data_IF_633128193669
#
_entry.id   IF_633128193669
#
_cell.length_a   1.000
_cell.length_b   1.000
_cell.length_c   1.000
_cell.angle_alpha   90.00
_cell.angle_beta   90.00
_cell.angle_gamma   90.00
#
_symmetry.space_group_name_H-M   'P 1'
#
loop_
_entity.id
_entity.type
_entity.pdbx_description
1 polymer ?
#
# COMPACT_ATOMS: atom_id res chain seq x y z
N UNK A 1 -34.39 -6.71 -13.76
CA UNK A 1 -32.68 -7.39 -14.06
C UNK A 1 -32.20 -5.70 -14.14
N UNK A 2 -32.83 -5.30 -14.98
CA UNK A 2 -32.06 -3.58 -15.20
C UNK A 2 -32.53 -2.70 -14.62
N UNK A 3 -33.50 -2.49 -13.62
CA UNK A 3 -33.24 -1.47 -12.54
C UNK A 3 -32.23 -1.86 -11.49
N UNK A 4 -32.23 -3.04 -11.46
CA UNK A 4 -31.24 -3.60 -10.33
C UNK A 4 -30.11 -3.54 -11.08
N UNK A 5 -29.04 -3.74 -11.81
CA UNK A 5 -28.61 -3.25 -12.08
C UNK A 5 -28.07 -1.82 -12.51
N UNK A 6 -28.87 -1.35 -13.20
CA UNK A 6 -28.41 0.35 -13.15
C UNK A 6 -28.63 0.99 -12.01
N UNK A 7 -29.02 0.48 -11.03
CA UNK A 7 -29.91 0.99 -9.17
C UNK A 7 -28.17 0.40 -8.71
N UNK A 8 -27.61 -0.88 -8.98
CA UNK A 8 -26.12 -1.13 -8.15
C UNK A 8 -25.15 -0.42 -8.64
N UNK A 9 -25.24 0.29 -10.20
CA UNK A 9 -24.22 0.82 -10.92
C UNK A 9 -23.92 1.58 -10.14
N UNK A 10 -25.14 2.49 -10.18
CA UNK A 10 -25.56 4.08 -9.74
C UNK A 10 -25.28 4.82 -8.15
N UNK A 11 -25.03 3.57 -7.20
CA UNK A 11 -24.36 3.10 -6.18
C UNK A 11 -23.31 2.98 -6.08
N UNK A 12 -22.96 2.84 -7.09
CA UNK A 12 -21.36 2.16 -6.78
C UNK A 12 -20.50 3.54 -7.87
N UNK A 13 -21.20 4.05 -8.56
CA UNK A 13 -20.61 5.56 -9.21
C UNK A 13 -20.70 6.88 -8.13
N UNK A 14 -21.97 6.97 -7.52
CA UNK A 14 -22.24 7.51 -5.67
C UNK A 14 -21.16 7.50 -4.79
N UNK A 15 -20.66 6.05 -4.49
CA UNK A 15 -19.49 5.73 -4.09
C UNK A 15 -18.16 5.93 -3.99
N UNK A 16 -17.95 6.11 -5.60
CA UNK A 16 -16.97 6.66 -6.15
C UNK A 16 -17.04 7.88 -5.87
N UNK A 17 -17.51 8.39 -6.09
CA UNK A 17 -17.65 10.21 -6.25
C UNK A 17 -17.24 10.63 -4.95
N UNK A 18 -18.67 10.15 -3.96
CA UNK A 18 -18.57 10.27 -2.63
C UNK A 18 -17.18 10.28 -2.00
N UNK A 19 -16.11 8.43 -2.32
CA UNK A 19 -15.04 8.26 -1.75
C UNK A 19 -14.20 9.58 -1.89
N UNK A 20 -14.48 9.53 -3.37
CA UNK A 20 -13.19 10.53 -4.21
C UNK A 20 -13.09 12.34 -3.56
N UNK A 21 -14.58 12.54 -2.91
CA UNK A 21 -14.36 13.99 -2.27
C UNK A 21 -14.51 13.79 -0.64
N UNK A 22 -14.15 12.78 0.04
CA UNK A 22 -13.86 12.58 1.15
C UNK A 22 -12.58 12.39 1.02
N UNK A 23 -11.81 12.08 0.43
CA UNK A 23 -10.27 11.53 0.99
C UNK A 23 -9.52 11.01 2.02
N UNK A 24 -8.51 10.75 1.73
CA UNK A 24 -7.90 10.08 3.35
C UNK A 24 -8.45 8.35 3.23
N UNK A 25 -8.28 8.09 3.94
CA UNK A 25 -8.59 6.20 3.93
C UNK A 25 -9.94 5.93 4.01
N UNK A 26 -10.76 6.46 4.75
CA UNK A 26 -12.12 6.34 4.47
C UNK A 26 -13.10 6.29 3.03
N UNK A 27 -12.40 8.02 2.87
CA UNK A 27 -12.70 7.49 1.25
C UNK A 27 -11.88 6.79 0.44
N UNK A 28 -10.87 6.33 0.61
CA UNK A 28 -10.53 4.80 -0.34
C UNK A 28 -11.17 3.79 0.02
N UNK A 29 -11.80 2.94 1.16
CA UNK A 29 -12.57 2.43 1.17
C UNK A 29 -13.40 2.79 0.54
N UNK A 30 -14.45 3.65 0.76
CA UNK A 30 -15.53 4.23 -0.02
C UNK A 30 -15.41 3.82 -2.03
N UNK A 31 -14.25 4.42 -2.30
CA UNK A 31 -14.07 4.27 -3.80
C UNK A 31 -13.73 2.59 -4.10
N UNK A 32 -13.45 1.89 -3.51
CA UNK A 32 -13.10 0.55 -3.64
C UNK A 32 -14.28 -0.03 -3.91
N UNK A 33 -15.61 0.19 -2.63
CA UNK A 33 -16.65 -0.24 -2.39
C UNK A 33 -17.60 0.07 -3.53
N UNK A 34 -17.46 1.33 -3.56
CA UNK A 34 -18.04 1.68 -4.99
C UNK A 34 -17.41 1.28 -6.56
N UNK A 35 -16.05 0.98 -6.65
CA UNK A 35 -15.68 0.26 -7.68
C UNK A 35 -16.60 -0.81 -8.13
N UNK A 36 -16.44 -1.54 -7.13
CA UNK A 36 -17.02 -3.01 -6.64
C UNK A 36 -18.28 -3.17 -7.28
N UNK A 37 -19.24 -2.18 -6.65
CA UNK A 37 -20.40 -1.85 -7.22
C UNK A 37 -20.93 -1.62 -8.25
N UNK A 38 -20.01 -0.91 -8.99
CA UNK A 38 -19.75 -0.24 -10.21
C UNK A 38 -19.90 -1.15 -11.07
N UNK A 39 -18.78 -2.04 -11.05
CA UNK A 39 -18.74 -3.43 -11.56
C UNK A 39 -19.49 -4.66 -11.76
N UNK A 40 -20.10 -4.90 -11.12
CA UNK A 40 -21.06 -5.76 -10.53
C UNK A 40 -22.35 -5.12 -11.49
N UNK A 41 -23.18 -4.29 -11.14
CA UNK A 41 -23.86 -3.21 -11.96
C UNK A 41 -24.00 -2.85 -13.37
N UNK A 42 -22.40 -2.80 -13.77
CA UNK A 42 -22.07 -2.61 -15.49
C UNK A 42 -22.01 -4.04 -15.76
N UNK A 43 -21.73 -5.26 -14.90
CA UNK A 43 -21.69 -6.47 -15.74
C UNK A 43 -23.25 -7.16 -16.11
N UNK A 44 -24.40 -6.74 -14.97
CA UNK A 44 -25.65 -6.88 -15.26
C UNK A 44 -26.43 -5.78 -16.31
N UNK A 45 -25.88 -4.84 -16.48
CA UNK A 45 -26.29 -3.95 -17.88
C UNK A 45 -25.68 -3.95 -18.82
N UNK A 46 -24.53 -4.84 -18.85
CA UNK A 46 -23.54 -5.40 -20.56
C UNK A 46 -25.22 -5.25 -21.53
N UNK A 47 -26.16 -6.53 -21.24
CA UNK A 47 -26.73 -7.00 -22.03
C UNK A 47 -28.10 -5.65 -22.87
N UNK A 48 -27.79 -4.68 -21.85
CA UNK A 48 -28.72 -3.73 -21.91
C UNK A 48 -28.01 -2.52 -22.82
N UNK A 49 -26.54 -2.46 -22.45
CA UNK A 49 -25.61 -2.03 -22.57
C UNK A 49 -25.19 -2.07 -24.23
N UNK A 50 -24.79 -3.08 -24.62
CA UNK A 50 -24.81 -3.96 -25.80
C UNK A 50 -25.42 -2.50 -27.20
N UNK A 51 -26.98 -2.17 -27.44
CA UNK A 51 -27.55 -1.33 -28.30
C UNK A 51 -27.02 0.08 -28.15
N UNK A 52 -26.89 0.90 -27.54
CA UNK A 52 -25.61 2.08 -26.97
C UNK A 52 -24.49 1.96 -27.46
N UNK A 53 -23.80 1.10 -26.97
CA UNK A 53 -22.49 1.08 -27.16
C UNK A 53 -21.66 0.48 -28.76
N UNK A 54 -22.62 -0.38 -29.55
CA UNK A 54 -22.55 -0.62 -30.65
C UNK A 54 -23.01 0.88 -31.51
N UNK A 55 -24.05 1.68 -31.11
CA UNK A 55 -24.05 2.38 -32.11
C UNK A 55 -23.02 3.42 -31.92
N UNK A 56 -22.65 3.85 -30.70
CA UNK A 56 -21.17 4.50 -30.45
C UNK A 56 -19.96 4.57 -31.45
N UNK A 57 -19.74 2.95 -31.48
CA UNK A 57 -18.70 2.31 -32.14
C UNK A 57 -18.66 2.07 -33.67
N UNK A 58 -19.81 1.85 -33.92
CA UNK A 58 -20.29 1.40 -35.37
C UNK A 58 -20.00 2.13 -36.47
N UNK A 59 -20.13 3.45 -36.37
CA UNK A 59 -19.07 4.63 -37.23
C UNK A 59 -18.32 4.65 -37.38
N UNK A 60 -16.88 4.33 -36.79
CA UNK A 60 -15.79 3.73 -36.26
C UNK A 60 -15.43 2.33 -37.19
N UNK A 61 -16.09 1.69 -37.05
CA UNK A 61 -15.95 0.13 -37.19
C UNK A 61 -16.15 0.35 -38.72
N UNK A 62 -17.40 0.67 -38.96
CA UNK A 62 -17.84 0.78 -40.83
C UNK A 62 -16.85 1.61 -41.50
N UNK A 63 -16.13 2.38 -40.88
CA UNK A 63 -15.32 3.08 -41.57
C UNK A 63 -14.07 2.54 -42.15
N UNK A 64 -13.36 1.96 -41.07
CA UNK A 64 -12.11 0.81 -41.31
C UNK A 64 -12.02 -0.20 -41.74
N UNK A 65 -13.70 -0.96 -41.70
CA UNK A 65 -13.67 -2.28 -41.78
C UNK A 65 -14.93 -2.42 -43.07
N UNK A 66 -15.01 -1.46 -43.60
CA UNK A 66 -16.15 -1.23 -44.56
C UNK A 66 -17.10 -1.85 -44.35
N UNK A 67 -17.97 -2.68 -45.71
CA UNK A 67 -18.78 -3.76 -45.62
C UNK A 67 -18.99 -4.80 -44.08
N UNK A 68 -17.68 -5.40 -44.00
CA UNK A 68 -17.82 -6.36 -43.07
C UNK A 68 -18.06 -6.27 -41.22
N UNK A 69 -17.59 -4.79 -40.95
CA UNK A 69 -17.67 -3.45 -39.89
C UNK A 69 -19.28 -3.75 -39.73
N UNK A 70 -19.98 -3.24 -40.95
CA UNK A 70 -21.05 -2.96 -41.22
C UNK A 70 -22.11 -3.94 -40.89
N UNK A 71 -22.02 -5.02 -41.47
CA UNK A 71 -22.54 -6.35 -41.16
C UNK A 71 -22.45 -7.26 -39.73
N UNK A 72 -21.32 -6.68 -38.87
CA UNK A 72 -20.83 -7.32 -38.04
C UNK A 72 -21.31 -6.34 -36.55
N UNK A 73 -21.56 -5.11 -36.93
CA UNK A 73 -22.46 -4.24 -36.10
C UNK A 73 -23.97 -4.44 -36.27
N UNK A 74 -24.66 -5.15 -36.97
CA UNK A 74 -25.99 -5.16 -37.30
C UNK A 74 -26.55 -6.68 -36.75
N UNK A 75 -25.12 -7.75 -37.07
CA UNK A 75 -25.22 -9.17 -36.55
C UNK A 75 -25.12 -9.34 -34.35
N UNK A 76 -24.08 -7.94 -33.88
CA UNK A 76 -24.48 -8.22 -32.70
C UNK A 76 -25.44 -7.41 -32.20
N UNK A 77 -26.49 -6.22 -32.84
CA UNK A 77 -27.60 -5.62 -32.18
C UNK A 77 -28.67 -6.59 -32.21
N UNK A 78 -28.67 -7.84 -33.10
CA UNK A 78 -29.71 -8.83 -33.62
C UNK A 78 -30.11 -9.61 -32.44
N UNK A 79 -29.01 -9.50 -31.65
CA UNK A 79 -29.52 -10.85 -30.34
C UNK A 79 -28.77 -10.18 -29.43
N UNK A 80 -29.31 -9.31 -28.81
CA UNK A 80 -28.35 -8.47 -27.73
C UNK A 80 -28.23 -9.14 -26.42
N UNK A 81 -28.82 -10.13 -25.97
CA UNK A 81 -28.57 -10.87 -24.96
C UNK A 81 -27.66 -11.74 -24.78
N UNK A 82 -27.87 -12.43 -26.44
CA UNK A 82 -26.25 -13.62 -26.48
C UNK A 82 -25.83 -12.76 -26.79
N UNK A 83 -24.90 -11.50 -27.19
CA UNK A 83 -24.04 -10.72 -27.69
C UNK A 83 -23.46 -10.35 -26.01
N UNK A 84 -24.38 -10.07 -24.99
CA UNK A 84 -24.06 -8.89 -24.25
C UNK A 84 -23.72 -10.41 -23.27
N UNK A 85 -24.62 -11.64 -23.09
CA UNK A 85 -23.95 -12.58 -22.34
C UNK A 85 -22.52 -13.45 -22.62
N UNK A 86 -21.67 -13.24 -24.12
CA UNK A 86 -20.40 -13.42 -24.03
C UNK A 86 -19.82 -12.37 -23.66
N UNK A 87 -19.93 -11.18 -23.77
CA UNK A 87 -19.34 -9.82 -23.60
C UNK A 87 -19.15 -9.79 -21.87
N UNK A 88 -20.17 -10.01 -20.96
CA UNK A 88 -20.33 -10.30 -19.95
C UNK A 88 -19.04 -11.43 -19.43
N UNK A 89 -19.45 -12.74 -19.79
CA UNK A 89 -18.18 -13.71 -19.22
C UNK A 89 -16.82 -13.04 -19.81
N UNK A 90 -16.23 -12.46 -20.96
CA UNK A 90 -15.09 -11.96 -20.49
C UNK A 90 -14.82 -10.78 -20.00
N UNK A 91 -15.92 -9.47 -19.54
CA UNK A 91 -15.57 -8.91 -18.00
C UNK A 91 -15.34 -9.81 -17.11
N UNK A 92 -16.07 -10.68 -16.64
CA UNK A 92 -15.92 -11.31 -15.65
C UNK A 92 -14.67 -12.00 -15.70
N UNK A 93 -14.32 -12.56 -16.57
CA UNK A 93 -12.59 -13.45 -16.83
C UNK A 93 -11.60 -12.33 -16.43
N UNK A 94 -11.96 -11.13 -17.17
CA UNK A 94 -10.93 -10.27 -17.02
C UNK A 94 -10.67 -9.75 -15.70
N UNK A 95 -11.64 -9.11 -15.57
CA UNK A 95 -12.12 -8.60 -13.69
C UNK A 95 -10.82 -9.38 -12.26
N UNK A 96 -11.00 -11.10 -12.81
CA UNK A 96 -10.55 -11.69 -11.75
C UNK A 96 -9.22 -12.03 -12.49
N UNK A 97 -8.96 -11.87 -13.05
CA UNK A 97 -7.55 -12.21 -13.70
C UNK A 97 -6.50 -10.89 -13.58
N UNK A 98 -7.73 -9.63 -13.75
CA UNK A 98 -6.46 -8.10 -13.23
C UNK A 98 -6.51 -8.09 -11.96
N UNK A 99 -7.64 -8.48 -11.29
CA UNK A 99 -7.47 -8.97 -9.25
C UNK A 99 -6.39 -8.85 -8.66
N UNK A 100 -6.40 -10.90 -9.54
CA UNK A 100 -5.35 -11.62 -8.79
C UNK A 100 -3.98 -10.80 -9.33
N UNK A 101 -3.72 -10.39 -10.49
CA UNK A 101 -2.52 -9.71 -10.99
C UNK A 101 -2.06 -8.50 -9.64
N UNK A 102 -3.31 -7.68 -9.45
CA UNK A 102 -3.08 -6.32 -8.84
C UNK A 102 -2.35 -6.76 -7.46
N UNK A 103 -3.42 -7.60 -6.66
CA UNK A 103 -2.55 -8.27 -5.31
C UNK A 103 -1.38 -8.94 -5.29
N UNK A 104 -1.20 -9.97 -6.68
CA UNK A 104 0.46 -10.74 -6.62
C UNK A 104 1.31 -9.39 -6.84
N UNK A 105 1.17 -8.14 -7.50
CA UNK A 105 1.86 -7.15 -7.87
C UNK A 105 2.12 -6.37 -6.42
N UNK A 106 1.02 -5.97 -5.70
CA UNK A 106 0.59 -5.08 -4.41
C UNK A 106 1.57 -5.99 -3.00
N UNK A 107 1.82 -7.10 -3.17
CA UNK A 107 2.19 -8.05 -2.68
C UNK A 107 4.02 -8.15 -2.63
N UNK A 108 3.65 -8.53 -3.75
CA UNK A 108 5.50 -8.28 -4.43
C UNK A 108 6.42 -6.89 -3.68
N UNK A 109 5.42 -6.03 -4.19
CA UNK A 109 6.07 -4.33 -3.71
C UNK A 109 5.93 -4.40 -2.11
N UNK A 110 4.88 -4.74 -1.24
CA UNK A 110 5.35 -4.89 0.25
C UNK A 110 6.09 -5.70 0.78
N UNK A 111 6.48 -6.55 0.07
CA UNK A 111 7.97 -7.45 0.66
C UNK A 111 9.37 -6.76 0.44
N UNK A 112 9.09 -6.32 -1.10
CA UNK A 112 10.34 -5.18 -1.32
C UNK A 112 10.26 -4.50 -0.77
N UNK A 113 9.21 -3.32 -0.14
CA UNK A 113 9.11 -2.40 0.72
C UNK A 113 9.46 -2.70 1.84
N UNK A 114 9.47 -3.80 2.90
CA UNK A 114 9.84 -4.61 4.07
C UNK A 114 11.30 -4.80 4.27
N UNK A 115 11.56 -5.45 2.52
CA UNK A 115 13.31 -5.29 2.77
C UNK A 115 14.39 -4.23 2.56
N UNK A 116 13.72 -3.39 1.16
CA UNK A 116 14.88 -2.18 0.62
C UNK A 116 14.84 -1.26 0.51
N UNK A 117 13.25 -0.58 1.37
CA UNK A 117 12.87 0.90 0.65
C UNK A 117 13.65 1.88 1.85
N UNK A 118 14.47 1.59 2.72
CA UNK A 118 15.05 2.37 4.10
C UNK A 118 16.70 1.91 3.94
N UNK A 119 16.88 0.87 3.69
CA UNK A 119 18.34 0.20 3.82
C UNK A 119 19.38 0.72 2.64
N UNK A 120 20.28 1.73 3.26
CA UNK A 120 21.44 2.17 2.63
C UNK A 120 22.81 0.68 2.39
N UNK A 121 22.90 0.01 3.63
CA UNK A 121 23.50 -1.04 3.88
C UNK A 121 23.32 -2.39 3.03
N UNK A 122 24.64 -2.48 2.62
CA UNK A 122 24.80 -3.93 1.24
C UNK A 122 24.46 -5.33 2.25
N UNK A 123 24.27 -5.36 3.45
CA UNK A 123 24.76 -6.80 4.44
C UNK A 123 23.66 -6.13 5.72
N UNK A 124 23.00 -6.72 5.99
CA UNK A 124 22.88 -7.04 6.96
C UNK A 124 23.08 -8.53 8.10
N UNK A 125 24.11 -8.42 8.65
CA UNK A 125 24.91 -9.49 9.76
C UNK A 125 23.66 -10.09 10.88
N UNK A 126 23.09 -10.51 11.00
CA UNK A 126 22.78 -11.74 12.16
C UNK A 126 22.93 -12.59 12.05
N UNK A 127 22.29 -13.45 13.53
CA UNK A 127 22.81 -14.91 13.98
C UNK A 127 21.53 -15.80 13.66
N UNK A 128 21.50 -16.46 13.10
CA UNK A 128 20.94 -17.67 12.45
C UNK A 128 20.07 -18.30 13.49
N UNK A 129 20.22 -18.57 14.52
CA UNK A 129 19.38 -18.70 15.79
C UNK A 129 18.82 -17.54 16.29
N UNK A 130 18.58 -16.18 15.90
CA UNK A 130 17.95 -15.24 16.37
C UNK A 130 18.63 -14.65 17.54
N UNK A 131 19.83 -15.14 17.81
CA UNK A 131 20.39 -14.52 19.32
C UNK A 131 21.19 -13.28 18.96
N UNK A 132 21.48 -12.89 20.05
CA UNK A 132 22.49 -11.22 19.65
C UNK A 132 23.73 -11.46 19.32
N UNK A 133 24.10 -11.14 18.69
CA UNK A 133 25.49 -10.54 18.02
C UNK A 133 26.29 -10.88 19.05
N UNK A 134 27.61 -11.29 19.40
CA UNK A 134 28.16 -10.65 20.56
C UNK A 134 29.05 -9.77 20.18
N UNK A 135 29.84 -9.00 20.97
CA UNK A 135 30.63 -7.65 20.48
C UNK A 135 31.84 -8.32 20.09
N UNK A 136 32.83 -8.95 19.85
CA UNK A 136 33.95 -9.87 19.38
C UNK A 136 33.40 -9.41 17.84
N UNK A 137 32.03 -10.14 17.43
CA UNK A 137 31.71 -9.99 16.08
C UNK A 137 31.94 -8.33 15.34
N UNK A 138 31.21 -7.33 16.26
CA UNK A 138 31.51 -5.91 15.69
C UNK A 138 32.60 -5.33 15.79
N UNK A 139 33.78 -6.09 16.78
CA UNK A 139 35.08 -5.45 16.79
C UNK A 139 35.94 -5.67 15.76
N UNK A 140 34.98 -7.13 15.38
CA UNK A 140 35.85 -7.80 13.95
C UNK A 140 35.27 -6.92 12.55
N UNK A 141 34.12 -6.76 12.60
CA UNK A 141 33.39 -6.15 11.58
C UNK A 141 34.22 -4.53 11.23
N UNK A 142 33.99 -3.97 12.68
CA UNK A 142 34.51 -2.18 12.18
C UNK A 142 36.39 -2.03 11.67
N UNK A 143 36.82 -3.54 11.67
CA UNK A 143 38.15 -4.17 11.27
C UNK A 143 38.40 -4.20 10.02
N UNK A 144 37.17 -4.73 9.49
CA UNK A 144 37.46 -5.22 7.93
C UNK A 144 37.62 -3.93 6.77
N UNK A 145 38.39 -4.35 6.01
CA UNK A 145 38.74 -3.75 5.08
C UNK A 145 37.50 -3.99 4.36
N UNK A 146 37.23 -2.65 3.58
CA UNK A 146 36.22 -2.41 3.10
C UNK A 146 34.61 -1.91 3.46
N UNK A 147 34.87 -1.72 4.73
CA UNK A 147 33.37 -1.29 5.37
C UNK A 147 33.28 0.13 5.51
N UNK A 148 32.54 0.77 4.89
CA UNK A 148 32.49 2.13 4.81
C UNK A 148 31.68 2.86 5.77
N UNK A 149 30.49 1.70 6.31
CA UNK A 149 29.83 2.44 7.74
C UNK A 149 29.21 1.05 8.08
N UNK A 150 28.73 1.42 9.69
CA UNK A 150 28.77 0.04 10.47
C UNK A 150 27.73 0.32 11.51
N UNK A 151 26.44 0.10 11.63
CA UNK A 151 25.68 0.66 12.74
C UNK A 151 25.49 -0.58 13.88
N UNK A 152 25.88 -0.81 14.27
CA UNK A 152 24.77 -1.92 15.46
C UNK A 152 23.48 -1.48 15.75
N UNK A 153 22.73 -2.34 15.77
CA UNK A 153 21.14 -2.06 16.37
C UNK A 153 20.88 -3.33 17.12
N UNK A 154 19.98 -2.91 18.34
CA UNK A 154 19.79 -3.67 19.43
C UNK A 154 18.05 -3.45 18.94
N UNK A 155 17.88 -4.86 19.47
CA UNK A 155 16.43 -4.57 19.61
C UNK A 155 15.42 -4.98 21.01
N UNK A 156 15.20 -3.68 21.20
CA UNK A 156 14.24 -3.70 22.96
C UNK A 156 12.81 -3.17 22.91
N UNK A 157 12.01 -3.24 23.62
CA UNK A 157 10.80 -2.87 24.08
C UNK A 157 10.91 -1.81 24.79
N UNK A 158 10.01 -0.91 24.40
CA UNK A 158 9.48 0.22 25.95
C UNK A 158 7.86 0.03 25.83
N UNK A 159 7.37 0.28 26.79
CA UNK A 159 6.33 0.92 27.34
C UNK A 159 6.10 1.41 27.34
N UNK A 160 4.53 2.94 26.78
CA UNK A 160 4.60 4.14 26.86
C UNK A 160 2.85 4.00 27.58
N UNK A 161 2.64 4.71 28.16
CA UNK A 161 1.42 4.38 29.23
C UNK A 161 0.86 3.00 29.13
N UNK A 162 1.29 1.89 29.16
CA UNK A 162 0.40 0.74 29.43
C UNK A 162 0.58 -0.16 28.22
N UNK A 163 0.95 0.41 27.22
CA UNK A 163 1.48 -0.24 25.62
C UNK A 163 2.54 -0.70 25.71
N UNK A 164 2.87 -1.81 24.79
CA UNK A 164 4.17 -1.68 24.41
C UNK A 164 4.87 -1.83 23.34
N UNK A 165 6.05 -1.28 22.99
CA UNK A 165 6.07 -0.79 21.59
C UNK A 165 7.68 -0.93 21.81
N UNK A 166 7.76 -2.10 20.32
CA UNK A 166 8.70 -2.29 19.78
C UNK A 166 10.17 -0.86 19.05
N UNK A 167 10.94 -0.97 20.00
CA UNK A 167 12.25 -0.26 19.74
C UNK A 167 13.40 -0.54 19.57
N UNK A 168 13.99 0.47 18.91
CA UNK A 168 15.62 -0.40 18.28
C UNK A 168 16.47 0.73 18.82
N UNK A 169 17.62 0.18 20.10
CA UNK A 169 19.17 1.24 20.19
C UNK A 169 20.01 1.07 18.50
N UNK A 170 20.56 2.16 18.69
CA UNK A 170 21.04 2.78 17.36
C UNK A 170 22.32 3.58 17.36
N UNK A 171 23.11 3.41 17.08
CA UNK A 171 24.25 4.60 17.26
C UNK A 171 23.85 6.12 16.09
N UNK A 172 24.07 6.63 16.77
CA UNK A 172 23.90 8.28 16.49
C UNK A 172 24.50 8.89 15.50
N UNK A 173 24.36 9.28 14.39
CA UNK A 173 25.52 9.44 13.04
C UNK A 173 25.74 7.83 12.23
N UNK A 174 26.10 6.84 12.22
CA UNK A 174 26.05 5.59 11.82
C UNK A 174 24.60 4.90 11.18
N UNK A 175 23.65 4.89 11.64
CA UNK A 175 22.42 4.77 11.59
C UNK A 175 21.97 5.72 10.15
N UNK A 176 22.51 6.93 10.16
CA UNK A 176 22.20 7.84 8.90
C UNK A 176 22.89 6.94 7.89
N UNK A 177 24.12 6.69 8.02
CA UNK A 177 24.11 6.49 7.17
C UNK A 177 24.54 4.78 6.49
N UNK A 178 23.64 3.90 7.24
CA UNK A 178 23.29 2.88 6.48
C UNK A 178 21.90 2.57 6.25
N UNK A 179 20.90 3.32 7.00
CA UNK A 179 19.48 3.46 6.56
C UNK A 179 19.36 5.00 5.89
N UNK A 180 18.50 4.69 5.07
CA UNK A 180 17.51 5.91 4.26
C UNK A 180 16.51 6.17 5.10
N UNK A 181 16.28 7.20 5.82
CA UNK A 181 15.02 7.48 6.62
C UNK A 181 14.73 8.98 6.47
N UNK A 182 13.45 9.17 5.87
CA UNK A 182 12.98 10.17 5.57
C UNK A 182 12.73 10.74 6.62
N UNK A 183 12.99 12.07 7.20
CA UNK A 183 12.35 12.52 8.70
C UNK A 183 11.25 13.63 8.15
N UNK A 184 10.10 13.27 8.92
CA UNK A 184 8.98 14.13 8.24
C UNK A 184 8.87 15.81 9.41
N UNK A 185 9.10 15.33 10.37
CA UNK A 185 9.07 16.72 11.57
C UNK A 185 10.31 16.34 12.25
N UNK A 186 10.94 16.95 13.13
CA UNK A 186 12.39 17.48 13.64
C UNK A 186 13.39 16.92 12.97
N UNK A 187 14.69 16.39 13.63
CA UNK A 187 15.93 15.39 12.79
C UNK A 187 16.78 14.31 13.68
N UNK A 188 17.25 13.32 13.05
CA UNK A 188 17.65 12.27 13.35
C UNK A 188 19.08 12.94 14.37
N UNK A 189 19.48 13.98 13.96
CA UNK A 189 20.54 14.21 14.67
C UNK A 189 20.35 14.35 16.39
N UNK A 190 19.26 14.26 16.78
CA UNK A 190 18.85 14.60 17.96
C UNK A 190 18.95 13.20 18.96
N UNK A 191 19.38 12.22 18.12
CA UNK A 191 19.37 10.83 18.93
C UNK A 191 20.29 10.62 19.68
N UNK A 192 21.55 11.63 19.32
CA UNK A 192 22.79 11.70 20.04
C UNK A 192 22.59 12.59 21.38
N UNK A 193 21.77 12.87 21.67
CA UNK A 193 20.89 13.82 22.71
C UNK A 193 20.14 13.01 23.70
N UNK A 194 19.79 11.97 23.23
CA UNK A 194 18.95 11.26 24.19
C UNK A 194 17.56 10.94 23.40
N UNK A 195 17.28 11.41 22.22
CA UNK A 195 15.70 12.11 22.09
C UNK A 195 15.57 10.51 21.27
N UNK A 196 14.07 10.12 21.00
CA UNK A 196 13.72 8.70 19.96
C UNK A 196 13.27 9.81 18.91
N UNK A 197 13.01 8.95 17.91
CA UNK A 197 12.64 8.89 16.42
C UNK A 197 11.10 7.98 16.62
N UNK A 198 10.45 8.38 16.28
CA UNK A 198 9.16 7.83 16.14
C UNK A 198 8.43 7.53 14.92
N UNK A 199 8.38 6.26 14.35
CA UNK A 199 7.12 6.33 13.35
C UNK A 199 6.51 7.53 12.76
N UNK A 200 6.07 7.97 11.90
CA UNK A 200 4.97 8.67 11.13
C UNK A 200 3.53 8.00 11.87
N UNK A 201 3.06 6.51 11.41
CA UNK A 201 2.20 5.91 11.49
C UNK A 201 1.59 6.14 12.98
N UNK A 202 2.77 5.55 13.80
CA UNK A 202 2.65 5.42 15.33
C UNK A 202 2.16 6.54 16.14
N UNK A 203 3.41 7.71 15.85
CA UNK A 203 3.19 9.06 16.48
C UNK A 203 1.79 9.41 15.78
N UNK A 204 1.04 9.58 14.34
CA UNK A 204 -0.27 9.86 14.26
C UNK A 204 -1.37 9.11 14.86
N UNK A 205 -0.98 7.67 15.24
CA UNK A 205 -2.38 6.90 16.09
C UNK A 205 -2.36 7.21 17.66
N UNK A 206 -1.08 7.71 17.93
CA UNK A 206 -1.18 7.57 19.85
C UNK A 206 -0.79 9.41 19.47
N UNK A 207 -1.69 10.34 18.61
CA UNK A 207 -1.19 11.67 18.86
C UNK A 207 0.12 12.46 18.64
N UNK A 208 1.27 11.85 18.86
CA UNK A 208 2.40 12.64 19.46
C UNK A 208 3.19 13.60 18.38
N UNK A 209 3.51 14.08 18.52
CA UNK A 209 4.37 15.35 18.18
C UNK A 209 6.17 15.65 18.84
N UNK A 210 6.32 16.08 17.70
CA UNK A 210 7.67 16.30 17.60
C UNK A 210 8.72 17.02 19.29
N UNK A 211 8.76 17.42 20.06
CA UNK A 211 8.73 17.94 21.17
C UNK A 211 8.54 17.24 22.60
N UNK A 212 7.06 16.46 22.08
CA UNK A 212 6.57 15.48 23.22
C UNK A 212 7.83 14.61 24.35
N UNK A 213 7.62 14.48 25.26
CA UNK A 213 7.89 14.11 26.18
C UNK A 213 7.00 12.90 26.77
N UNK A 214 7.86 11.76 26.61
CA UNK A 214 6.75 10.29 26.49
C UNK A 214 7.20 9.60 27.98
N UNK A 215 6.98 9.72 28.98
CA UNK A 215 7.32 8.27 30.06
C UNK A 215 6.89 7.26 29.52
N UNK A 216 8.12 6.28 29.65
CA UNK A 216 8.91 5.31 29.23
C UNK A 216 9.17 4.39 30.56
N UNK A 217 8.92 2.81 30.32
CA UNK A 217 9.04 1.76 31.25
C UNK A 217 9.85 1.19 30.46
N UNK A 218 11.28 0.81 30.87
CA UNK A 218 12.18 -0.25 30.08
C UNK A 218 12.14 -1.49 30.58
N UNK A 219 12.73 -2.39 29.57
CA UNK A 219 12.32 -4.01 29.67
C UNK A 219 13.06 -4.35 31.44
N UNK A 220 13.99 -3.70 31.79
CA UNK A 220 14.28 -3.75 33.00
C UNK A 220 13.77 -3.30 34.60
N UNK A 221 12.27 -2.95 34.23
CA UNK A 221 11.17 -2.36 34.75
C UNK A 221 11.64 -0.66 35.45
N UNK A 222 13.03 -0.22 34.57
CA UNK A 222 13.12 1.20 35.29
C UNK A 222 12.22 2.01 34.32
N UNK A 223 11.55 3.18 35.24
CA UNK A 223 10.84 4.27 34.71
C UNK A 223 11.87 5.26 34.25
N UNK A 224 11.72 6.27 33.03
CA UNK A 224 12.08 7.51 32.25
C UNK A 224 11.57 8.04 31.75
N UNK A 225 11.84 9.06 30.86
CA UNK A 225 11.11 10.15 30.22
C UNK A 225 12.27 9.74 28.97
N UNK A 226 11.41 10.00 27.93
CA UNK A 226 11.95 10.69 26.49
C UNK A 226 11.59 11.25 25.69
N UNK A 227 12.34 11.94 25.26
CA UNK A 227 11.54 13.15 24.30
C UNK A 227 11.63 13.10 22.70
N UNK A 228 10.51 13.40 21.78
CA UNK A 228 10.65 12.97 20.73
C UNK A 228 11.49 13.83 19.82
N UNK A 229 12.32 13.55 19.11
CA UNK A 229 13.02 14.35 18.21
C UNK A 229 12.73 14.88 16.52
#
# INVERSE_FOLDING_TARGET
RNSIGGFIALLGAVGIVGGAATGGTNGRYLVAGGAFLALIGIIILIPLLSRPVIALVRPAISKLFGVSGKLASQNAVRNPRRTGATASALAIGLTLVTGISVLGVTLGQAIDKMTTDNIKADYMVSMASGDSLDQSALTALSKADGVSALSPQQATSLQVDGEYHSASGVTPGDVEKVFSLDTVSGSLATLKDGQVAVGSKTAKSNGWKTGDTLPVEFDDEKKGEVTIG
#
